data_IF_228527306922
#
_entry.id   IF_228527306922
#
_cell.length_a   1.000
_cell.length_b   1.000
_cell.length_c   1.000
_cell.angle_alpha   90.00
_cell.angle_beta   90.00
_cell.angle_gamma   90.00
#
_symmetry.space_group_name_H-M   'P 1'
#
loop_
_entity.id
_entity.type
_entity.pdbx_description
1 polymer ?
#
# COMPACT_ATOMS: atom_id res chain seq x y z
N UNK A 1 6.10 -16.88 17.05
CA UNK A 1 5.48 -15.72 16.21
C UNK A 1 3.28 -15.80 16.96
N UNK A 2 3.58 -14.77 17.93
CA UNK A 2 1.98 -14.29 18.23
C UNK A 2 1.59 -13.00 17.21
N UNK A 3 0.98 -13.95 16.46
CA UNK A 3 0.29 -12.88 14.97
C UNK A 3 -0.47 -11.97 16.08
N UNK A 4 -1.78 -12.39 16.42
CA UNK A 4 -3.01 -11.71 16.74
C UNK A 4 -2.11 -10.57 17.70
N UNK A 5 -1.04 -10.61 18.95
CA UNK A 5 -0.31 -9.43 19.63
C UNK A 5 0.30 -8.47 18.50
N UNK A 6 1.06 -9.07 17.60
CA UNK A 6 1.30 -8.12 16.68
C UNK A 6 0.50 -7.35 16.01
N UNK A 7 -0.08 -8.03 15.68
CA UNK A 7 -1.32 -6.53 15.12
C UNK A 7 -1.93 -5.60 15.63
N UNK A 8 -2.38 -6.34 17.24
CA UNK A 8 -2.92 -5.31 18.05
C UNK A 8 -1.98 -4.36 18.55
N UNK A 9 -0.28 -4.22 18.32
CA UNK A 9 0.88 -3.34 18.93
C UNK A 9 0.81 -2.53 17.57
N UNK A 10 0.70 -3.03 16.28
CA UNK A 10 0.37 -1.88 15.09
C UNK A 10 -0.68 -1.17 14.93
N UNK A 11 -1.58 -1.99 15.30
CA UNK A 11 -3.18 -1.03 15.12
C UNK A 11 -3.36 0.05 14.89
N UNK A 12 -3.20 0.92 16.30
CA UNK A 12 -2.81 2.63 16.40
C UNK A 12 -2.13 3.40 15.03
N UNK A 13 -0.97 2.42 14.77
CA UNK A 13 -0.09 3.25 13.58
C UNK A 13 -1.02 3.16 12.43
N UNK A 14 -1.75 1.82 11.98
CA UNK A 14 -2.59 1.36 10.96
C UNK A 14 -3.47 2.31 10.44
N UNK A 15 -4.47 2.65 11.68
CA UNK A 15 -5.18 4.00 12.41
C UNK A 15 -4.82 5.14 11.34
N UNK A 16 -3.87 5.34 11.99
CA UNK A 16 -3.43 6.53 11.52
C UNK A 16 -3.11 7.11 10.13
N UNK A 17 -2.37 6.11 9.65
CA UNK A 17 -1.74 6.06 8.53
C UNK A 17 -3.06 6.18 7.96
N UNK A 18 -4.06 4.98 7.80
CA UNK A 18 -5.27 5.04 7.23
C UNK A 18 -5.49 6.34 7.17
N UNK A 19 -5.84 7.30 8.06
CA UNK A 19 -6.67 8.46 8.01
C UNK A 19 -5.87 9.93 7.33
N UNK A 20 -4.64 9.58 7.14
CA UNK A 20 -3.53 10.10 7.00
C UNK A 20 -3.73 10.31 5.41
N UNK A 21 -4.03 9.21 4.58
CA UNK A 21 -4.34 8.73 3.20
C UNK A 21 -5.81 9.46 2.91
N UNK A 22 -6.95 8.90 4.14
CA UNK A 22 -8.02 9.52 4.11
C UNK A 22 -8.41 10.98 3.22
N UNK A 23 -7.49 11.37 4.45
CA UNK A 23 -7.43 13.56 4.43
C UNK A 23 -6.99 13.24 3.03
N UNK A 24 -6.30 13.48 2.09
CA UNK A 24 -5.54 13.22 1.08
C UNK A 24 -5.43 11.97 0.11
N UNK A 25 -6.87 12.78 -0.52
CA UNK A 25 -7.47 11.21 -1.79
C UNK A 25 -6.30 11.99 -3.01
N UNK A 26 -6.26 10.97 -3.67
CA UNK A 26 -6.08 11.53 -5.02
C UNK A 26 -7.15 10.62 -6.22
N UNK A 27 -7.11 11.18 -7.41
CA UNK A 27 -7.90 10.24 -8.30
C UNK A 27 -6.99 9.28 -9.20
N UNK A 28 -7.77 8.05 -9.83
CA UNK A 28 -6.92 7.20 -10.77
C UNK A 28 -5.93 7.73 -11.59
N UNK A 29 -5.15 7.71 -11.59
CA UNK A 29 -3.80 7.71 -12.46
C UNK A 29 -2.95 9.22 -12.14
N UNK A 30 -3.19 9.84 -10.60
CA UNK A 30 -2.59 11.34 -9.55
C UNK A 30 -2.51 10.68 -8.64
N UNK A 31 -2.36 9.52 -8.47
CA UNK A 31 -1.87 8.83 -7.13
C UNK A 31 -0.36 9.40 -6.38
N UNK A 32 0.07 10.65 -7.24
CA UNK A 32 1.57 10.83 -6.79
C UNK A 32 2.31 11.27 -5.60
N UNK A 33 1.25 11.86 -4.36
CA UNK A 33 1.52 11.90 -3.09
C UNK A 33 1.24 10.57 -2.08
N UNK A 34 0.34 10.06 -2.75
CA UNK A 34 -0.21 8.55 -2.22
C UNK A 34 0.71 7.72 -2.28
N UNK A 35 1.57 7.54 -3.48
CA UNK A 35 2.55 6.84 -3.85
C UNK A 35 4.18 7.28 -3.24
N UNK A 36 4.22 8.46 -3.12
CA UNK A 36 5.49 9.25 -2.16
C UNK A 36 5.35 8.78 -0.43
N UNK A 37 4.18 8.68 -0.38
CA UNK A 37 3.63 8.73 1.23
C UNK A 37 4.00 6.94 1.71
N UNK A 38 3.53 5.96 0.68
CA UNK A 38 3.42 4.82 0.75
C UNK A 38 5.12 4.41 0.89
N UNK A 39 5.91 5.16 -0.22
CA UNK A 39 7.39 4.62 -0.50
C UNK A 39 8.10 5.04 0.53
N UNK A 40 7.96 6.41 1.43
CA UNK A 40 8.80 6.99 2.48
C UNK A 40 8.12 6.39 3.46
N UNK A 41 7.27 5.62 3.98
CA UNK A 41 7.01 4.60 5.23
C UNK A 41 7.92 3.34 4.92
N UNK A 42 7.61 2.93 3.46
CA UNK A 42 8.54 1.48 3.42
C UNK A 42 9.79 1.55 3.34
N UNK A 43 10.48 2.70 3.44
CA UNK A 43 12.11 3.35 3.61
C UNK A 43 12.25 3.30 5.02
N UNK A 44 11.88 3.75 5.95
CA UNK A 44 11.47 4.25 6.99
C UNK A 44 11.81 2.66 7.75
N UNK A 45 10.71 1.58 7.57
CA UNK A 45 10.85 0.33 7.47
C UNK A 45 12.38 -0.50 7.73
N UNK A 46 13.37 -0.29 6.50
CA UNK A 46 14.67 -0.45 6.17
C UNK A 46 14.99 -1.68 5.93
N UNK A 47 14.18 -2.35 5.36
CA UNK A 47 14.07 -3.97 5.34
C UNK A 47 14.16 -4.39 3.44
N UNK A 48 13.16 -3.03 2.92
CA UNK A 48 12.45 -3.27 1.86
C UNK A 48 14.02 -2.76 -0.03
N UNK A 49 13.73 -4.19 -0.71
CA UNK A 49 14.68 -3.31 -1.95
C UNK A 49 12.67 -2.46 -2.82
N UNK A 50 12.94 -0.87 -2.98
CA UNK A 50 11.55 -0.18 -3.20
C UNK A 50 11.77 0.12 -4.70
N UNK A 51 10.93 0.09 -5.67
CA UNK A 51 10.67 0.64 -7.09
C UNK A 51 9.81 0.55 -7.07
N UNK A 52 9.27 1.73 -8.72
CA UNK A 52 8.98 2.76 -8.58
C UNK A 52 8.55 2.13 -10.23
N UNK A 53 7.77 1.03 -10.69
CA UNK A 53 7.40 0.50 -11.85
C UNK A 53 6.86 2.02 -13.09
N UNK A 54 5.64 2.72 -12.51
CA UNK A 54 5.02 4.17 -12.81
C UNK A 54 5.59 4.87 -11.82
N UNK A 55 5.15 6.09 -12.01
CA UNK A 55 5.82 7.05 -10.85
C UNK A 55 4.60 7.19 -9.72
N UNK A 56 3.19 6.95 -10.05
CA UNK A 56 2.29 6.59 -8.94
C UNK A 56 2.06 5.08 -8.68
N UNK A 57 2.65 4.38 -9.03
CA UNK A 57 2.72 3.16 -8.14
C UNK A 57 3.96 2.65 -7.37
N UNK A 58 4.18 1.46 -6.25
CA UNK A 58 5.38 1.27 -5.43
C UNK A 58 5.33 -0.19 -5.67
N UNK A 59 6.60 -0.51 -5.75
CA UNK A 59 6.44 -2.02 -5.39
C UNK A 59 7.94 -2.20 -4.46
N UNK A 60 7.59 -3.60 -3.41
CA UNK A 60 8.51 -3.78 -2.68
C UNK A 60 8.77 -4.70 -2.12
N UNK A 61 9.97 -5.33 -2.23
CA UNK A 61 10.18 -6.74 -1.87
C UNK A 61 11.42 -7.03 -0.54
N UNK A 62 10.50 -7.66 0.10
CA UNK A 62 11.15 -8.45 1.20
C UNK A 62 12.09 -9.89 0.97
N UNK A 63 13.24 -10.01 0.88
CA UNK A 63 14.26 -11.34 0.68
C UNK A 63 14.09 -11.74 1.80
N UNK A 64 13.72 -12.73 2.23
CA UNK A 64 13.86 -13.66 3.28
C UNK A 64 15.11 -14.22 3.35
N UNK A 65 16.19 -15.02 4.44
CA UNK A 65 17.10 -15.51 4.53
C UNK A 65 16.98 -16.70 4.68
N UNK A 66 15.90 -17.34 3.81
CA UNK A 66 15.87 -18.90 3.47
C UNK A 66 15.34 -18.84 2.19
N UNK A 67 15.38 -20.22 1.09
CA UNK A 67 14.85 -19.85 0.13
C UNK A 67 13.64 -20.49 0.44
N UNK A 68 12.83 -20.26 -1.02
CA UNK A 68 11.28 -20.16 -0.89
C UNK A 68 10.63 -19.65 -2.08
N UNK A 69 9.27 -20.24 -2.22
CA UNK A 69 8.61 -19.56 -3.18
C UNK A 69 8.46 -17.58 -2.97
N UNK A 70 7.69 -17.42 -4.22
CA UNK A 70 7.49 -15.77 -3.83
C UNK A 70 6.11 -15.91 -3.82
N UNK A 71 5.79 -14.51 -2.94
CA UNK A 71 4.45 -14.18 -2.07
C UNK A 71 4.16 -13.14 -2.78
N UNK A 72 3.24 -12.66 -3.49
CA UNK A 72 2.72 -11.21 -3.98
C UNK A 72 1.73 -10.95 -3.23
N UNK A 73 1.64 -9.51 -2.32
CA UNK A 73 0.52 -9.38 -1.79
C UNK A 73 -0.28 -7.66 -2.22
N UNK A 74 -1.16 -7.22 -2.90
CA UNK A 74 -1.78 -6.35 -3.72
C UNK A 74 -2.31 -5.26 -2.56
N UNK A 75 -2.35 -4.61 -2.53
CA UNK A 75 -3.56 -2.85 -2.50
C UNK A 75 -3.67 -1.64 -3.65
N UNK A 76 -4.64 -1.29 -3.60
CA UNK A 76 -4.71 -0.06 -4.63
C UNK A 76 -5.06 1.36 -3.72
N UNK A 77 -4.84 2.20 -4.47
CA UNK A 77 -4.48 3.88 -3.83
C UNK A 77 -5.28 4.53 -4.15
N UNK A 78 -6.07 4.41 -5.26
CA UNK A 78 -6.86 5.81 -5.70
C UNK A 78 -8.14 5.60 -5.02
N UNK A 79 -8.74 7.11 -5.05
CA UNK A 79 -10.07 7.58 -4.63
C UNK A 79 -11.08 8.23 -5.74
N UNK A 80 -12.08 7.87 -5.29
CA UNK A 80 -13.06 8.66 -6.36
C UNK A 80 -13.75 10.10 -6.80
N UNK A 81 -14.15 10.19 -7.32
CA UNK A 81 -14.36 11.88 -7.84
C UNK A 81 -15.76 12.40 -7.25
N UNK A 82 -15.80 12.00 -5.47
CA UNK A 82 -17.43 12.13 -4.80
C UNK A 82 -17.11 12.97 -3.50
N UNK A 83 -17.66 14.28 -3.44
CA UNK A 83 -17.25 15.08 -2.13
C UNK A 83 -18.25 14.04 -1.08
N UNK A 84 -17.27 14.24 -0.26
CA UNK A 84 -17.68 13.63 1.41
C UNK A 84 -18.47 14.56 2.31
N UNK A 85 -19.13 13.59 2.44
CA UNK A 85 -20.11 14.16 3.55
C UNK A 85 -20.26 14.07 4.90
N UNK A 86 -19.09 13.27 5.21
CA UNK A 86 -18.91 12.47 6.42
C UNK A 86 -18.25 13.87 7.24
N UNK A 87 -19.03 14.18 8.59
CA UNK A 87 -18.21 14.92 9.77
C UNK A 87 -17.27 14.05 10.40
N UNK A 88 -16.13 14.26 10.41
CA UNK A 88 -15.19 13.09 11.05
C UNK A 88 -13.51 14.44 11.31
N UNK A 89 -12.62 14.07 12.03
CA UNK A 89 -12.04 14.79 12.10
C UNK A 89 -10.58 14.51 10.86
N UNK A 90 -10.91 13.45 10.62
CA UNK A 90 -10.12 12.61 8.56
C UNK A 90 -10.35 13.01 7.96
N UNK A 91 -11.52 14.02 7.75
CA UNK A 91 -12.57 14.44 6.32
C UNK A 91 -11.42 14.36 5.34
N UNK A 92 -11.80 14.38 3.97
CA UNK A 92 -10.85 14.35 3.04
C UNK A 92 -11.03 16.18 2.90
N UNK A 93 -9.33 16.56 2.70
CA UNK A 93 -9.61 17.52 2.45
C UNK A 93 -9.01 18.23 1.09
N UNK A 94 -9.64 17.26 -0.33
CA UNK A 94 -9.72 17.38 -1.33
C UNK A 94 -11.31 17.97 -1.93
N UNK A 95 -11.73 18.70 -2.12
CA UNK A 95 -12.98 19.15 -2.47
C UNK A 95 -13.12 18.27 -4.06
N UNK A 96 -14.42 17.27 -3.57
CA UNK A 96 -14.68 16.51 -4.48
C UNK A 96 -14.07 14.93 -5.27
N UNK A 97 -13.22 14.54 -3.80
CA UNK A 97 -12.09 13.81 -3.92
C UNK A 97 -12.59 12.85 -2.46
N UNK A 98 -12.62 11.52 -2.39
CA UNK A 98 -13.10 10.82 -1.03
C UNK A 98 -12.96 9.33 -1.06
N UNK A 99 -11.88 8.64 -0.58
CA UNK A 99 -11.41 7.32 -0.16
C UNK A 99 -13.20 6.57 0.01
N UNK A 100 -14.30 7.09 -1.09
CA UNK A 100 -15.58 5.98 -1.01
C UNK A 100 -15.12 4.64 -1.66
N UNK A 101 -14.22 3.82 -1.85
CA UNK A 101 -14.02 2.45 -2.03
C UNK A 101 -13.52 1.64 -0.81
N UNK A 102 -12.77 2.36 0.03
CA UNK A 102 -11.77 2.06 0.75
C UNK A 102 -10.22 1.67 1.07
N UNK A 103 -9.75 2.32 -0.30
CA UNK A 103 -8.53 1.63 -0.62
C UNK A 103 -7.39 2.46 0.11
N UNK A 104 -7.60 3.25 1.25
CA UNK A 104 -7.11 4.10 2.11
C UNK A 104 -6.58 2.73 3.10
N UNK A 105 -7.90 1.93 3.19
CA UNK A 105 -7.84 1.40 4.27
C UNK A 105 -6.70 0.24 3.67
N UNK A 106 -6.86 -0.37 2.70
CA UNK A 106 -6.59 -1.33 1.87
C UNK A 106 -4.65 -1.24 2.08
N UNK A 107 -4.40 0.05 1.65
CA UNK A 107 -2.86 0.37 1.47
C UNK A 107 -2.35 0.88 2.99
N UNK A 108 -3.32 0.90 4.16
CA UNK A 108 -2.67 1.36 5.49
C UNK A 108 -2.85 -0.30 6.03
N UNK A 109 -3.30 -1.59 5.69
CA UNK A 109 -3.09 -2.50 6.28
C UNK A 109 -2.16 -3.26 5.27
N UNK A 110 -1.75 -2.62 4.12
CA UNK A 110 -0.43 -3.12 3.73
C UNK A 110 0.67 -2.97 3.74
N UNK A 111 0.60 -1.80 4.43
CA UNK A 111 1.82 -0.96 5.09
C UNK A 111 2.03 -1.44 7.01
N UNK A 112 0.82 -2.16 7.39
CA UNK A 112 0.70 -3.01 8.58
C UNK A 112 1.19 -4.18 8.63
N UNK A 113 1.11 -5.13 7.28
CA UNK A 113 2.09 -6.03 6.85
C UNK A 113 3.09 -5.79 6.77
N UNK A 114 3.47 -4.99 6.30
CA UNK A 114 5.05 -4.53 5.50
C UNK A 114 5.85 -3.99 6.98
N UNK A 115 5.13 -3.86 7.73
CA UNK A 115 6.04 -3.08 9.04
C UNK A 115 6.36 -4.31 10.07
N UNK A 116 5.01 -5.21 9.97
CA UNK A 116 5.48 -6.51 10.82
C UNK A 116 6.76 -7.62 10.06
N UNK A 117 6.25 -7.38 8.78
CA UNK A 117 7.70 -8.60 7.94
C UNK A 117 8.86 -7.14 8.17
N UNK A 118 9.09 -6.77 7.94
CA UNK A 118 10.57 -6.12 7.89
C UNK A 118 10.96 -6.66 9.63
N UNK A 119 10.10 -6.58 10.54
CA UNK A 119 10.56 -6.88 11.94
C UNK A 119 11.04 -8.16 11.76
N UNK A 120 10.60 -9.40 11.39
CA UNK A 120 10.51 -10.77 11.33
C UNK A 120 11.20 -11.29 9.67
N UNK A 121 11.85 -10.43 9.03
CA UNK A 121 12.81 -10.90 8.35
C UNK A 121 13.62 -12.18 8.31
N UNK A 122 14.47 -12.35 9.17
CA UNK A 122 15.10 -13.70 9.15
C UNK A 122 14.13 -14.76 9.66
N UNK A 123 13.04 -14.58 9.67
CA UNK A 123 12.04 -15.90 10.07
C UNK A 123 11.30 -16.10 8.50
N UNK A 124 11.56 -14.72 7.70
CA UNK A 124 10.97 -15.68 6.22
C UNK A 124 11.91 -16.46 5.22
N UNK A 125 10.92 -17.58 4.71
CA UNK A 125 11.73 -18.25 3.51
C UNK A 125 11.13 -17.62 1.88
N UNK A 126 11.48 -17.76 1.17
CA UNK A 126 11.52 -16.65 0.02
C UNK A 126 11.22 -15.22 -0.09
N UNK A 127 10.55 -15.08 -1.34
CA UNK A 127 10.14 -13.21 -1.21
C UNK A 127 8.99 -13.03 -0.57
N UNK A 128 8.66 -11.69 -0.15
CA UNK A 128 7.06 -11.02 -0.26
C UNK A 128 7.32 -10.04 -1.00
N UNK A 129 6.47 -9.92 -1.94
CA UNK A 129 6.27 -8.71 -2.86
C UNK A 129 5.09 -7.96 -2.58
N UNK A 130 5.21 -6.43 -2.11
CA UNK A 130 3.85 -5.79 -1.78
C UNK A 130 4.12 -4.91 -2.91
N UNK A 131 2.53 -4.94 -3.14
CA UNK A 131 2.25 -4.22 -4.43
C UNK A 131 1.27 -3.21 -4.20
N UNK A 132 1.66 -1.99 -4.26
CA UNK A 132 0.64 -0.67 -3.69
C UNK A 132 0.64 -0.21 -5.51
N UNK A 133 -1.31 -0.46 -5.85
CA UNK A 133 -1.38 -0.27 -7.41
C UNK A 133 -1.70 0.92 -7.03
N UNK A 134 -2.05 1.82 -8.58
CA UNK A 134 -2.72 2.80 -8.84
C UNK A 134 -3.98 2.48 -9.77
N UNK A 135 -5.05 3.34 -9.96
CA UNK A 135 -5.74 3.41 -10.68
C UNK A 135 -6.71 2.03 -10.90
N UNK A 136 -7.22 1.61 -9.82
CA UNK A 136 -7.69 0.66 -10.03
C UNK A 136 -9.27 0.92 -10.67
N UNK A 137 -10.31 2.38 -9.96
CA UNK A 137 -11.25 2.94 -10.44
C UNK A 137 -11.52 2.99 -11.72
N UNK A 138 -10.73 3.34 -12.51
CA UNK A 138 -10.72 4.16 -14.07
C UNK A 138 -9.94 3.24 -15.19
N UNK A 139 -10.67 2.25 -15.88
CA UNK A 139 -10.31 1.84 -17.32
C UNK A 139 -9.07 2.44 -17.99
N UNK A 140 -7.76 2.20 -18.07
CA UNK A 140 -7.84 0.31 -18.60
C UNK A 140 -7.19 -0.42 -17.68
N UNK A 141 -7.30 0.75 -16.43
CA UNK A 141 -6.38 -0.03 -14.83
C UNK A 141 -4.99 -0.49 -14.95
N UNK A 142 -4.64 0.39 -13.42
CA UNK A 142 -2.76 0.36 -13.21
C UNK A 142 -2.77 -1.13 -12.96
N UNK A 143 -3.52 -2.19 -12.75
CA UNK A 143 -2.96 -3.42 -12.92
C UNK A 143 -2.52 -4.30 -14.12
N UNK A 144 -3.47 -4.01 -15.11
CA UNK A 144 -2.65 -4.20 -16.77
C UNK A 144 -1.07 -3.60 -16.54
N UNK A 145 -1.09 -2.44 -16.68
CA UNK A 145 0.68 -1.62 -16.77
C UNK A 145 1.01 -2.31 -15.84
N UNK A 146 0.89 -2.51 -14.00
CA UNK A 146 1.83 -3.62 -13.74
C UNK A 146 2.44 -4.75 -14.33
N UNK A 147 1.76 -5.12 -14.71
CA UNK A 147 1.39 -6.78 -15.38
C UNK A 147 2.42 -6.79 -16.63
N UNK A 148 2.26 -5.82 -17.74
CA UNK A 148 2.97 -5.68 -18.59
C UNK A 148 4.37 -5.35 -18.57
N UNK A 149 4.48 -4.46 -17.50
CA UNK A 149 5.95 -4.36 -16.80
C UNK A 149 7.20 -5.39 -15.89
N UNK A 150 6.19 -6.68 -15.87
CA UNK A 150 6.76 -7.32 -15.23
C UNK A 150 6.30 -7.85 -13.58
N UNK A 151 5.46 -6.79 -13.24
CA UNK A 151 5.35 -6.94 -11.62
C UNK A 151 5.07 -8.06 -11.17
N UNK A 152 4.30 -8.93 -12.10
CA UNK A 152 3.86 -10.57 -11.92
C UNK A 152 5.10 -11.78 -12.04
N UNK A 153 6.40 -11.17 -12.71
CA UNK A 153 7.01 -11.93 -12.76
C UNK A 153 7.76 -13.01 -12.14
N UNK A 154 7.44 -14.27 -11.82
CA UNK A 154 8.10 -15.58 -11.35
C UNK A 154 7.73 -14.70 -9.70
N UNK A 155 6.19 -14.87 -9.72
CA UNK A 155 5.60 -14.71 -8.31
C UNK A 155 4.42 -16.54 -8.38
#
# INVERSE_FOLDING_TARGET
MNITQLVTNIHPEVINWRRELHKKPELSYNEFDTANYVADLLAQFGAYEISRPTPNSVVARLIGNKPGKVLALRADMDALPLTELNECDYKSQHNGVMHACGHDGHTASLLGVAKILSQHKDELAGVVRLIFQHAEETPPGGAKELVDLGVLENV
#
